data_IF_260233940397
#
_entry.id   IF_260233940397
#
_cell.length_a   1.000
_cell.length_b   1.000
_cell.length_c   1.000
_cell.angle_alpha   90.00
_cell.angle_beta   90.00
_cell.angle_gamma   90.00
#
_symmetry.space_group_name_H-M   'P 1'
#
loop_
_entity.id
_entity.type
_entity.pdbx_description
1 polymer ?
#
# COMPACT_ATOMS: atom_id res chain seq x y z
N UNK A 1 -17.09 7.72 4.99
CA UNK A 1 -16.46 8.96 4.36
C UNK A 1 -16.10 7.96 3.75
N UNK A 2 -15.62 7.77 2.55
CA UNK A 2 -14.50 7.07 1.36
C UNK A 2 -12.90 7.64 2.23
N UNK A 3 -12.44 6.61 2.50
CA UNK A 3 -11.14 6.90 2.70
C UNK A 3 -10.25 7.27 1.09
N UNK A 4 -9.48 8.44 0.84
CA UNK A 4 -9.06 8.36 -0.34
C UNK A 4 -7.58 8.36 -0.25
N UNK A 5 -6.99 6.82 -0.31
CA UNK A 5 -5.59 6.27 -0.34
C UNK A 5 -4.80 5.86 -1.79
N UNK A 6 -4.11 6.35 -1.91
CA UNK A 6 -3.22 5.73 -3.11
C UNK A 6 -2.50 4.78 -2.37
N UNK A 7 -2.18 3.82 -2.97
CA UNK A 7 -0.86 3.01 -2.94
C UNK A 7 -0.12 2.27 -4.22
N UNK A 8 1.26 2.35 -3.96
CA UNK A 8 2.47 1.84 -5.21
C UNK A 8 3.06 1.09 -5.14
N UNK A 9 2.87 -0.53 -5.44
CA UNK A 9 4.06 -1.46 -4.93
C UNK A 9 5.22 -0.76 -6.19
N UNK A 10 6.17 -1.33 -5.39
CA UNK A 10 7.75 -1.02 -6.40
C UNK A 10 8.22 -2.82 -6.95
N UNK A 11 9.54 -1.87 -7.12
CA UNK A 11 10.35 -3.77 -7.67
C UNK A 11 11.02 -3.89 -6.87
N UNK A 12 11.18 -3.60 -5.99
CA UNK A 12 11.84 -4.34 -4.67
C UNK A 12 11.33 -4.83 -3.31
N UNK A 13 10.05 -4.93 -3.58
CA UNK A 13 8.69 -5.36 -2.51
C UNK A 13 8.36 -4.33 -1.63
N UNK A 14 8.68 -3.06 -2.16
CA UNK A 14 8.36 -1.84 -1.09
C UNK A 14 6.46 -1.47 -1.62
N UNK A 15 5.83 -0.97 -0.53
CA UNK A 15 4.73 -0.63 -1.53
C UNK A 15 4.41 0.87 -0.30
N UNK A 16 4.48 2.08 -1.09
CA UNK A 16 4.11 2.99 -1.15
C UNK A 16 2.43 3.63 -0.52
N UNK A 17 2.09 4.10 0.40
CA UNK A 17 0.88 4.46 0.32
C UNK A 17 0.80 6.07 0.65
N UNK A 18 -0.07 6.60 0.75
CA UNK A 18 -0.65 8.53 0.50
C UNK A 18 -1.61 8.45 1.03
N UNK A 19 -1.94 9.58 1.85
CA UNK A 19 -3.41 10.16 2.29
C UNK A 19 -3.54 11.32 1.02
N UNK A 20 -4.70 10.92 0.48
CA UNK A 20 -4.90 12.24 -0.62
C UNK A 20 -6.32 13.02 -0.05
N UNK A 21 -6.81 12.88 1.32
CA UNK A 21 -7.67 13.90 2.06
C UNK A 21 -7.07 15.15 1.93
N UNK A 22 -6.09 15.70 1.84
CA UNK A 22 -4.82 17.10 1.64
C UNK A 22 -6.03 17.91 0.55
N UNK A 23 -5.33 19.64 0.93
CA UNK A 23 -5.95 20.42 0.01
C UNK A 23 -4.87 20.57 -1.50
N UNK A 24 -3.87 20.16 -0.78
CA UNK A 24 -2.14 20.40 -1.94
C UNK A 24 -1.90 18.58 -1.82
N UNK A 25 -1.91 17.93 -2.89
CA UNK A 25 -1.81 16.56 -3.23
C UNK A 25 0.02 16.47 -3.23
N UNK A 26 0.64 17.70 -3.33
CA UNK A 26 1.95 17.45 -3.34
C UNK A 26 2.95 17.40 -1.62
N UNK A 27 2.16 17.78 -0.80
CA UNK A 27 1.95 18.12 0.75
C UNK A 27 2.57 16.55 0.74
N UNK A 28 1.77 15.34 0.35
CA UNK A 28 1.34 14.13 0.67
C UNK A 28 2.88 12.98 0.70
N UNK A 29 3.19 12.72 2.24
CA UNK A 29 4.27 12.06 2.50
C UNK A 29 3.70 10.34 2.52
N UNK A 30 4.32 9.78 1.79
CA UNK A 30 3.99 8.14 1.98
C UNK A 30 4.40 7.36 3.15
N UNK A 31 4.02 6.64 3.50
CA UNK A 31 4.57 5.59 4.53
C UNK A 31 4.43 4.75 3.39
N UNK A 32 5.88 4.22 4.15
CA UNK A 32 6.33 2.90 3.30
C UNK A 32 6.52 2.18 3.53
N UNK A 33 5.69 0.65 3.65
CA UNK A 33 5.43 -0.50 3.90
C UNK A 33 6.40 -1.74 3.82
N UNK A 34 7.25 -2.08 4.62
CA UNK A 34 7.89 -3.21 4.21
C UNK A 34 8.33 -4.09 4.92
N UNK A 35 8.57 -5.51 4.45
CA UNK A 35 9.08 -6.09 5.53
C UNK A 35 10.03 -7.39 4.81
N UNK A 36 10.95 -8.10 5.59
CA UNK A 36 12.59 -8.21 5.03
C UNK A 36 12.02 -9.48 4.20
N UNK A 37 11.17 -10.37 4.13
CA UNK A 37 10.82 -11.13 3.24
C UNK A 37 9.79 -10.99 2.17
N UNK A 38 9.43 -9.73 2.03
CA UNK A 38 8.91 -8.81 0.68
C UNK A 38 9.35 -8.36 0.09
N UNK A 39 10.19 -8.72 -0.45
CA UNK A 39 11.71 -8.03 -1.77
C UNK A 39 11.62 -8.46 -2.97
N UNK A 40 10.43 -8.37 -3.72
CA UNK A 40 9.97 -9.21 -5.23
C UNK A 40 8.89 -7.86 -5.76
N UNK A 41 9.01 -7.52 -6.81
CA UNK A 41 8.19 -6.85 -7.87
C UNK A 41 6.43 -6.59 -6.90
N UNK A 42 5.95 -5.97 -6.81
CA UNK A 42 4.60 -5.79 -6.02
C UNK A 42 3.69 -5.46 -7.23
N UNK A 43 3.02 -6.12 -8.01
CA UNK A 43 2.35 -6.43 -8.97
C UNK A 43 0.90 -5.57 -8.92
N UNK A 44 0.44 -6.00 -8.61
CA UNK A 44 -1.02 -5.07 -7.76
C UNK A 44 -1.19 -5.58 -6.42
N UNK A 45 -2.56 -4.08 -6.05
CA UNK A 45 -2.71 -3.79 -4.96
C UNK A 45 -3.96 -3.78 -4.75
N UNK A 46 -4.80 -4.40 -3.26
CA UNK A 46 -6.33 -4.15 -3.36
C UNK A 46 -6.84 -3.46 -2.13
N UNK A 47 -7.47 -2.68 -1.90
CA UNK A 47 -8.01 -2.42 -0.22
C UNK A 47 -9.19 -3.36 -0.50
N UNK A 48 -9.62 -3.96 0.91
CA UNK A 48 -11.07 -3.59 1.00
C UNK A 48 -12.54 -2.86 1.47
N UNK A 49 -13.34 -3.02 0.93
CA UNK A 49 -14.26 -2.10 1.10
C UNK A 49 -14.03 -0.64 2.12
N UNK A 50 -13.68 -1.01 3.40
CA UNK A 50 -13.53 -0.91 4.68
C UNK A 50 -12.69 0.61 4.65
N UNK A 51 -11.46 -0.31 4.08
CA UNK A 51 -10.07 -0.11 3.63
C UNK A 51 -9.37 -0.08 5.38
N UNK A 52 -9.52 -1.07 5.83
CA UNK A 52 -9.00 -1.62 7.14
C UNK A 52 -7.77 -2.67 6.71
N UNK A 53 -8.12 -3.21 5.24
CA UNK A 53 -7.15 -4.27 4.69
C UNK A 53 -6.96 -3.95 3.67
N UNK A 54 -5.28 -4.35 3.14
CA UNK A 54 -4.80 -4.12 2.03
C UNK A 54 -3.93 -5.43 1.69
N UNK A 55 -4.35 -6.29 0.40
CA UNK A 55 -3.65 -6.68 -0.12
C UNK A 55 -2.77 -6.44 -1.19
N UNK A 56 -1.71 -7.26 -1.41
CA UNK A 56 -0.62 -6.96 -2.48
C UNK A 56 0.08 -8.13 -3.10
N UNK A 57 0.03 -8.31 -4.30
CA UNK A 57 0.46 -9.99 -5.06
C UNK A 57 2.07 -9.39 -5.67
N UNK A 58 2.72 -10.58 -5.42
CA UNK A 58 4.07 -10.23 -5.69
C UNK A 58 4.42 -11.48 -6.71
N UNK A 59 5.63 -11.40 -7.23
CA UNK A 59 6.02 -11.99 -9.28
C UNK A 59 6.66 -13.54 -7.93
N UNK A 60 7.12 -13.71 -7.13
CA UNK A 60 7.53 -14.71 -6.26
C UNK A 60 5.87 -15.73 -5.70
N UNK A 61 5.28 -15.55 -6.21
CA UNK A 61 3.98 -16.00 -5.84
C UNK A 61 3.41 -15.67 -4.35
N UNK A 62 4.11 -14.82 -3.72
CA UNK A 62 3.72 -14.30 -2.73
C UNK A 62 2.74 -13.63 -2.45
N UNK A 63 1.46 -13.84 -1.22
CA UNK A 63 0.26 -12.36 -1.13
C UNK A 63 1.06 -11.63 0.26
N UNK A 64 0.40 -10.56 0.36
CA UNK A 64 1.28 -9.57 1.90
C UNK A 64 -0.27 -9.36 1.71
N UNK A 65 0.08 -8.61 3.37
CA UNK A 65 -1.31 -8.28 3.94
C UNK A 65 -1.28 -7.21 4.82
N UNK A 66 -1.59 -6.44 5.08
CA UNK A 66 -1.54 -4.98 5.67
C UNK A 66 -2.97 -5.19 6.49
N UNK A 67 -2.93 -4.85 7.94
CA UNK A 67 -4.13 -4.20 8.51
C UNK A 67 -3.75 -3.11 8.99
N UNK A 68 -4.59 -2.24 9.18
CA UNK A 68 -4.60 -0.44 9.73
C UNK A 68 -4.46 -0.83 10.99
N UNK A 69 -3.78 -0.51 11.45
CA UNK A 69 -3.64 0.06 13.12
C UNK A 69 -4.86 1.76 13.67
N UNK A 70 -5.34 1.09 14.31
CA UNK A 70 -6.20 1.75 14.97
C UNK A 70 -5.50 2.95 15.68
#
# INVERSE_FOLDING_TARGET
>A
MQIKVLALGNQIGKVYVWDLDLEDPTQSKPIILTHPKCYTPIRQISFTRDGNTMLAVSDNATIWRWDRVK
#
